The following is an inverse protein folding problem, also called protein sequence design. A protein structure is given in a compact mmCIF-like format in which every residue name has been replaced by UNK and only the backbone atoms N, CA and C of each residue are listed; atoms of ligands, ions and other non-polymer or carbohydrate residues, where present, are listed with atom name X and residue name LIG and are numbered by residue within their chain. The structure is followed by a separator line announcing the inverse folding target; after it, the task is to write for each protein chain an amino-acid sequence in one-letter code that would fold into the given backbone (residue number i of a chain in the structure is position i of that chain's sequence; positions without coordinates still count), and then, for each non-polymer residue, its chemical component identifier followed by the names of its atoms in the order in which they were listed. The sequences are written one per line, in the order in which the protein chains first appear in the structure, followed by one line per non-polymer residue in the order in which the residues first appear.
data_IF_918161397703
#
_entry.id   IF_918161397703
#
_cell.length_a   1.000
_cell.length_b   1.000
_cell.length_c   1.000
_cell.angle_alpha   90.00
_cell.angle_beta   90.00
_cell.angle_gamma   90.00
#
_symmetry.space_group_name_H-M   'P 1'
#
loop_
_entity.id
_entity.type
_entity.pdbx_description
1 polymer ?
#
# COMPACT_ATOMS: atom_id res chain seq x y z
N UNK A 1 -4.89 6.84 -14.18
CA UNK A 1 -6.13 6.94 -13.08
C UNK A 1 -6.90 7.42 -12.98
N UNK A 2 -7.71 6.91 -11.87
CA UNK A 2 -9.57 6.94 -11.95
C UNK A 2 -9.90 7.20 -10.48
N UNK A 3 -11.22 7.15 -10.75
CA UNK A 3 -11.49 7.71 -9.43
C UNK A 3 -12.13 6.59 -8.62
N UNK A 4 -11.71 5.88 -7.30
CA UNK A 4 -12.42 5.10 -6.61
C UNK A 4 -13.21 4.45 -6.79
N UNK A 5 -14.59 5.33 -6.64
CA UNK A 5 -16.08 4.51 -7.19
C UNK A 5 -16.04 4.46 -8.49
N UNK A 6 -15.27 4.42 -9.63
CA UNK A 6 -15.64 4.20 -10.98
C UNK A 6 -14.83 2.61 -11.06
N UNK A 7 -14.42 2.27 -10.27
CA UNK A 7 -13.21 1.00 -10.53
C UNK A 7 -14.57 -0.44 -10.73
N UNK A 8 -15.44 -0.32 -10.00
CA UNK A 8 -16.82 -1.51 -9.76
C UNK A 8 -17.05 -1.27 -11.22
N UNK A 9 -17.57 -0.32 -11.52
CA UNK A 9 -18.13 0.02 -13.46
C UNK A 9 -17.17 -0.57 -14.59
N UNK A 10 -16.40 0.50 -14.45
CA UNK A 10 -14.79 0.09 -15.05
C UNK A 10 -14.77 -1.34 -15.05
N UNK A 11 -14.78 -2.31 -14.67
CA UNK A 11 -14.20 -3.35 -14.61
C UNK A 11 -15.44 -4.48 -15.00
N UNK A 12 -16.66 -3.91 -14.55
CA UNK A 12 -18.14 -4.98 -15.02
C UNK A 12 -17.98 -4.50 -16.52
N UNK A 13 -17.67 -3.20 -17.37
CA UNK A 13 -17.78 -2.65 -18.35
C UNK A 13 -17.09 -3.28 -19.73
N UNK A 14 -15.64 -3.96 -18.63
CA UNK A 14 -14.69 -4.12 -19.36
C UNK A 14 -13.83 -2.92 -19.84
N UNK A 15 -13.55 -2.12 -19.47
CA UNK A 15 -12.90 -0.46 -19.97
C UNK A 15 -11.59 -1.23 -19.07
N UNK A 16 -11.40 -1.51 -18.20
CA UNK A 16 -10.08 -2.32 -17.56
C UNK A 16 -10.40 -3.54 -17.24
N UNK A 17 -9.37 -4.34 -17.56
CA UNK A 17 -8.94 -6.09 -17.37
C UNK A 17 -8.75 -6.04 -15.35
N UNK A 18 -8.35 -5.19 -15.01
CA UNK A 18 -7.74 -5.29 -13.43
C UNK A 18 -7.67 -3.58 -13.35
N UNK A 19 -7.55 -3.38 -11.65
CA UNK A 19 -7.46 -2.73 -10.85
C UNK A 19 -6.48 -2.48 -9.27
N UNK A 20 -5.63 -2.09 -9.35
CA UNK A 20 -5.16 -1.27 -8.07
C UNK A 20 -6.60 -0.82 -7.58
N UNK A 21 -6.43 -0.83 -6.20
CA UNK A 21 -7.75 -0.46 -5.44
C UNK A 21 -6.83 -0.13 -3.61
N UNK A 22 -7.32 -1.70 -2.79
CA UNK A 22 -6.83 -1.32 -1.53
C UNK A 22 -6.72 -2.24 -0.80
N UNK A 23 -6.52 -2.10 0.41
CA UNK A 23 -6.68 -3.97 0.85
C UNK A 23 -7.45 -5.04 0.26
N UNK A 24 -7.11 -6.47 0.32
CA UNK A 24 -7.95 -7.32 0.19
C UNK A 24 -9.46 -7.35 1.18
N UNK A 25 -9.44 -7.06 2.26
CA UNK A 25 -11.12 -6.54 2.95
C UNK A 25 -11.93 -5.87 2.14
N UNK A 26 -10.49 -4.38 1.95
CA UNK A 26 -11.29 -3.06 1.76
C UNK A 26 -12.49 -3.38 -0.08
N UNK A 27 -11.52 -4.41 -0.58
CA UNK A 27 -11.37 -4.77 -2.35
C UNK A 27 -12.73 -5.43 -2.17
N UNK A 28 -13.02 -6.57 -1.68
CA UNK A 28 -14.59 -7.35 -0.99
C UNK A 28 -15.24 -6.08 -0.16
N UNK A 29 -14.93 -5.44 0.40
CA UNK A 29 -16.47 -4.53 0.98
C UNK A 29 -17.13 -3.57 -0.16
N UNK A 30 -16.37 -3.59 -1.29
CA UNK A 30 -16.60 -2.87 -2.54
C UNK A 30 -17.15 -3.70 -3.53
N UNK A 31 -17.55 -4.67 -3.25
CA UNK A 31 -17.74 -5.57 -4.12
C UNK A 31 -17.07 -6.13 -5.33
N UNK A 32 -15.46 -5.19 -5.48
CA UNK A 32 -14.77 -6.05 -6.76
C UNK A 32 -14.79 -7.20 -6.88
N UNK A 33 -14.90 -8.12 -5.69
CA UNK A 33 -14.78 -9.72 -6.08
C UNK A 33 -16.11 -10.28 -6.55
N UNK A 34 -17.09 -9.35 -6.94
CA UNK A 34 -18.45 -9.96 -7.67
C UNK A 34 -18.14 -10.62 -9.13
N UNK A 35 -17.29 -9.05 -9.39
CA UNK A 35 -16.94 -9.51 -10.77
C UNK A 35 -15.56 -9.96 -11.52
N UNK A 36 -14.88 -9.65 -10.76
CA UNK A 36 -13.30 -9.75 -10.86
C UNK A 36 -12.64 -11.10 -9.93
N UNK A 37 -12.56 -12.42 -10.43
CA UNK A 37 -12.46 -13.22 -9.59
C UNK A 37 -11.19 -13.81 -9.24
N UNK A 38 -9.86 -13.17 -9.75
CA UNK A 38 -8.62 -13.13 -9.69
C UNK A 38 -7.83 -12.48 -9.07
N UNK A 39 -6.91 -12.53 -8.01
CA UNK A 39 -6.57 -11.48 -7.14
C UNK A 39 -5.00 -12.13 -6.27
N UNK A 40 -4.44 -11.16 -6.44
CA UNK A 40 -2.82 -11.12 -6.06
C UNK A 40 -2.81 -11.29 -4.39
N UNK A 41 -2.36 -11.88 -3.37
CA UNK A 41 -1.93 -11.75 -2.00
C UNK A 41 -1.34 -12.37 -1.70
N UNK A 42 0.21 -12.06 -0.75
CA UNK A 42 0.14 -10.69 -0.54
C UNK A 42 0.45 -9.75 -2.02
N UNK A 43 -0.03 -8.60 -1.74
CA UNK A 43 0.11 -7.16 -3.22
C UNK A 43 1.61 -6.70 -2.77
N UNK A 44 2.18 -6.92 -3.58
CA UNK A 44 3.39 -6.56 -4.50
C UNK A 44 3.87 -5.25 -4.93
N UNK A 45 2.94 -3.95 -5.16
CA UNK A 45 3.25 -2.83 -6.29
C UNK A 45 3.18 -1.85 -4.89
N UNK A 46 2.13 -2.23 -3.77
CA UNK A 46 1.64 -0.70 -3.12
C UNK A 46 1.51 -1.18 -1.45
N UNK A 47 2.13 -0.45 -0.82
CA UNK A 47 1.90 -0.28 0.89
C UNK A 47 1.90 1.24 1.20
N UNK A 48 1.06 1.82 0.92
CA UNK A 48 0.67 3.05 1.00
C UNK A 48 1.02 3.48 2.93
N UNK A 49 1.47 4.28 3.08
CA UNK A 49 1.76 4.78 4.67
C UNK A 49 0.77 6.05 4.57
N UNK A 50 0.08 6.15 5.89
CA UNK A 50 -0.85 7.06 5.85
C UNK A 50 -0.19 8.41 6.60
N UNK A 51 -0.45 10.11 5.82
CA UNK A 51 0.40 10.88 7.22
C UNK A 51 -0.60 11.79 7.75
N UNK A 52 -0.76 11.84 9.25
CA UNK A 52 -1.25 13.25 9.29
C UNK A 52 -0.32 14.22 8.75
N UNK A 53 -0.82 15.46 7.96
CA UNK A 53 -0.13 16.64 7.37
C UNK A 53 -0.86 17.93 8.54
N UNK A 54 0.21 18.91 9.09
CA UNK A 54 -0.27 19.78 9.49
C UNK A 54 0.48 20.96 8.85
N UNK A 55 -0.20 21.87 8.83
CA UNK A 55 -0.03 23.47 8.51
C UNK A 55 1.31 24.04 9.70
N UNK A 56 2.58 24.09 9.10
CA UNK A 56 3.26 24.50 9.61
C UNK A 56 3.52 25.37 10.54
N UNK A 57 2.76 26.68 10.22
CA UNK A 57 2.59 27.67 11.48
C UNK A 57 1.81 27.54 12.69
N UNK A 58 0.56 26.29 12.46
CA UNK A 58 -0.06 25.48 13.49
C UNK A 58 0.82 24.98 14.47
N UNK A 59 1.27 23.72 14.19
CA UNK A 59 2.13 23.19 14.41
C UNK A 59 3.65 23.62 15.33
N UNK A 60 4.35 24.55 14.70
CA UNK A 60 5.01 25.43 15.54
C UNK A 60 4.29 26.31 16.45
N UNK A 61 3.16 26.93 16.57
CA UNK A 61 2.39 27.64 17.19
C UNK A 61 1.81 26.84 18.69
N UNK A 62 1.92 25.41 18.44
CA UNK A 62 1.65 24.22 19.55
C UNK A 62 2.90 24.43 20.70
N UNK A 63 2.16 24.05 22.01
CA UNK A 63 2.64 24.13 22.98
C UNK A 63 3.55 22.58 23.26
N UNK A 64 4.71 22.15 23.48
CA UNK A 64 5.54 21.17 23.38
C UNK A 64 4.74 19.81 23.95
N UNK A 65 3.53 19.81 24.90
CA UNK A 65 2.49 19.33 25.12
C UNK A 65 1.67 18.43 24.18
N UNK A 66 1.19 19.88 23.43
CA UNK A 66 0.18 19.48 22.55
C UNK A 66 0.87 18.91 20.91
N UNK A 67 2.22 18.91 20.60
CA UNK A 67 2.89 17.90 19.74
C UNK A 67 3.53 17.09 20.42
N UNK A 68 3.85 16.75 21.70
CA UNK A 68 3.79 15.24 22.57
C UNK A 68 2.75 14.28 22.14
N UNK A 69 1.13 15.05 22.52
CA UNK A 69 0.19 13.91 22.37
C UNK A 69 -0.32 13.64 20.87
N UNK A 70 -0.11 14.62 20.02
CA UNK A 70 -0.38 14.38 18.47
C UNK A 70 0.80 13.43 18.13
N UNK A 71 1.84 13.45 18.38
CA UNK A 71 2.82 12.49 17.73
C UNK A 71 2.82 11.01 18.88
N UNK A 72 2.48 11.01 19.46
CA UNK A 72 1.95 9.81 20.28
C UNK A 72 1.10 8.82 19.63
N UNK A 73 -0.35 9.90 19.51
CA UNK A 73 -1.89 9.57 19.50
C UNK A 73 -1.28 8.61 17.84
N UNK A 74 -0.28 9.76 16.81
CA UNK A 74 0.01 9.45 15.16
C UNK A 74 0.09 7.52 15.40
N UNK A 75 1.56 7.81 16.51
CA UNK A 75 1.73 6.31 16.43
C UNK A 75 0.95 5.28 16.70
N UNK A 76 0.19 5.25 17.79
CA UNK A 76 -0.36 4.38 18.35
C UNK A 76 -1.89 3.92 17.01
N UNK A 77 -2.36 4.96 16.60
CA UNK A 77 -2.91 5.16 15.70
C UNK A 77 -2.52 3.99 14.31
N UNK A 78 -1.01 4.54 14.12
CA UNK A 78 -0.48 4.06 12.74
C UNK A 78 -0.40 1.97 13.42
N UNK A 79 -0.05 1.99 14.50
CA UNK A 79 -0.24 0.19 15.18
C UNK A 79 -2.04 -0.30 15.00
N UNK A 80 -2.68 0.62 15.63
CA UNK A 80 -3.67 -0.28 15.32
C UNK A 80 -4.08 -0.48 14.12
N UNK A 81 -3.98 0.67 13.23
CA UNK A 81 -4.65 0.49 11.75
C UNK A 81 -3.70 -0.66 11.27
N UNK A 82 -2.53 -1.33 11.41
CA UNK A 82 -1.73 -2.09 10.81
C UNK A 82 -2.37 -3.42 11.65
N UNK A 83 -2.78 -3.26 13.02
CA UNK A 83 -3.16 -4.94 13.00
C UNK A 83 -4.32 -4.77 12.70
N UNK A 84 -5.71 -3.96 12.85
CA UNK A 84 -6.90 -4.23 12.03
C UNK A 84 -6.92 -4.53 10.63
N UNK A 85 -6.11 -4.25 9.59
CA UNK A 85 -5.17 -4.56 8.68
C UNK A 85 -5.12 -6.02 8.22
N UNK A 86 -4.14 -6.40 8.90
CA UNK A 86 -4.16 -7.72 9.24
C UNK A 86 -5.16 -8.73 9.84
N UNK A 87 -5.51 -8.07 10.71
CA UNK A 87 -7.05 -8.80 10.97
C UNK A 87 -8.17 -9.32 9.92
N UNK A 88 -8.47 -8.11 9.59
CA UNK A 88 -9.45 -8.04 8.30
C UNK A 88 -9.41 -8.75 6.64
N UNK A 89 -7.67 -8.14 6.33
CA UNK A 89 -7.66 -9.50 5.41
C UNK A 89 -7.29 -10.51 5.38
N UNK A 90 -6.69 -10.78 6.77
CA UNK A 90 -6.90 -12.18 7.08
C UNK A 90 -8.38 -13.31 6.96
N UNK A 91 -9.38 -12.51 7.52
CA UNK A 91 -10.75 -13.17 7.71
C UNK A 91 -11.02 -12.96 5.85
N UNK A 92 -10.60 -12.40 5.14
CA UNK A 92 -11.18 -11.93 3.73
C UNK A 92 -10.56 -13.16 2.69
N UNK A 93 -9.53 -13.28 3.41
CA UNK A 93 -8.15 -14.47 2.72
C UNK A 93 -9.25 -15.84 3.12
N UNK A 94 -9.43 -16.07 3.79
CA UNK A 94 -9.96 -17.17 4.57
C UNK A 94 -11.28 -17.56 3.58
N UNK A 95 -12.22 -16.63 3.32
CA UNK A 95 -13.31 -16.85 3.26
C UNK A 95 -13.76 -16.33 1.49
N UNK A 96 -13.23 -15.65 0.79
CA UNK A 96 -13.03 -15.11 -0.71
C UNK A 96 -12.70 -16.16 -1.35
N UNK A 97 -11.60 -17.65 -1.12
CA UNK A 97 -12.05 -18.77 -2.27
C UNK A 97 -13.38 -19.57 -2.09
N UNK A 98 -14.23 -19.55 -0.97
CA UNK A 98 -15.33 -20.04 -1.02
C UNK A 98 -16.43 -18.74 -2.14
N UNK A 99 -16.13 -17.64 -1.97
CA UNK A 99 -17.13 -16.91 -3.09
C UNK A 99 -16.79 -16.85 -4.09
N UNK A 100 -15.71 -17.75 -4.68
CA UNK A 100 -14.89 -18.34 -6.02
C UNK A 100 -13.68 -17.47 -6.19
N UNK A 101 -13.51 -16.63 -5.53
CA UNK A 101 -12.33 -15.75 -5.89
C UNK A 101 -11.01 -16.86 -5.83
N UNK A 102 -10.17 -16.58 -6.65
CA UNK A 102 -8.78 -17.73 -6.46
C UNK A 102 -7.48 -16.55 -5.99
N UNK A 103 -7.14 -16.71 -5.07
CA UNK A 103 -5.46 -16.19 -4.83
C UNK A 103 -4.58 -16.34 -5.27
N UNK A 104 -3.76 -16.18 -5.67
CA UNK A 104 -2.25 -15.98 -6.11
C UNK A 104 -1.17 -15.76 -5.45
N UNK A 105 -0.22 -16.43 -4.97
CA UNK A 105 0.32 -15.82 -4.16
C UNK A 105 1.83 -16.01 -5.09
N UNK A 106 1.88 -14.74 -5.55
CA UNK A 106 3.35 -15.05 -6.69
C UNK A 106 4.25 -15.34 -6.24
N UNK A 107 5.02 -16.16 -6.80
CA UNK A 107 6.46 -17.18 -7.03
C UNK A 107 7.69 -16.24 -6.32
N UNK A 108 8.80 -16.33 -5.03
CA UNK A 108 10.28 -15.61 -4.88
C UNK A 108 10.65 -14.92 -6.35
N UNK A 109 10.77 -15.42 -7.45
CA UNK A 109 10.87 -15.83 -9.07
C UNK A 109 10.28 -14.39 -9.48
N UNK A 110 9.24 -14.10 -8.94
CA UNK A 110 8.30 -13.31 -10.05
C UNK A 110 8.49 -11.98 -9.39
N UNK A 111 8.30 -11.84 -7.69
CA UNK A 111 8.40 -10.66 -6.90
C UNK A 111 9.69 -10.37 -7.01
N UNK A 112 10.73 -11.36 -7.40
CA UNK A 112 12.23 -10.73 -7.35
C UNK A 112 12.25 -10.15 -8.90
N UNK A 113 11.57 -10.04 -9.80
CA UNK A 113 11.83 -10.04 -11.19
C UNK A 113 10.66 -8.62 -11.00
N UNK A 114 10.31 -8.38 -10.35
CA UNK A 114 9.16 -7.11 -10.46
C UNK A 114 9.89 -5.73 -9.52
N UNK A 115 10.28 -6.67 -8.76
CA UNK A 115 11.82 -5.30 -7.57
C UNK A 115 12.68 -4.65 -8.16
N UNK A 116 13.17 -6.05 -8.88
CA UNK A 116 14.58 -5.51 -10.35
C UNK A 116 14.28 -4.35 -10.98
N UNK A 117 12.72 -4.23 -11.36
CA UNK A 117 11.86 -3.43 -12.85
C UNK A 117 11.70 -1.93 -11.62
N UNK A 118 10.87 -2.14 -10.33
CA UNK A 118 10.96 -1.20 -9.97
C UNK A 118 12.08 -0.45 -9.12
N UNK A 119 13.31 -1.15 -8.85
CA UNK A 119 14.31 -0.56 -8.47
C UNK A 119 14.82 0.17 -9.79
N UNK A 120 14.82 0.20 -10.79
CA UNK A 120 15.37 0.53 -12.51
C UNK A 120 14.14 2.01 -12.17
N UNK A 121 12.76 1.93 -12.15
CA UNK A 121 11.99 3.12 -11.83
C UNK A 121 12.81 4.44 -10.85
N UNK A 122 13.15 3.63 -9.66
CA UNK A 122 13.81 4.29 -8.35
C UNK A 122 14.82 4.88 -8.36
N UNK A 123 15.46 4.34 -9.53
CA UNK A 123 17.16 5.22 -10.08
C UNK A 123 16.71 6.11 -10.76
N UNK A 124 15.80 6.03 -11.79
CA UNK A 124 15.15 6.88 -12.61
C UNK A 124 14.41 8.31 -11.94
N UNK A 125 13.95 7.94 -11.32
CA UNK A 125 13.37 9.09 -9.86
C UNK A 125 14.52 9.59 -8.98
N UNK A 126 15.50 9.15 -8.26
CA UNK A 126 16.44 9.54 -7.76
C UNK A 126 17.19 10.90 -8.30
N UNK A 127 17.30 10.65 -10.24
CA UNK A 127 18.00 11.91 -11.14
C UNK A 127 17.25 12.97 -10.44
N UNK A 128 15.88 13.18 -10.19
CA UNK A 128 15.41 14.44 -10.88
C UNK A 128 15.12 15.64 -9.52
N UNK A 129 15.39 15.24 -8.71
CA UNK A 129 15.97 16.33 -7.59
C UNK A 129 16.85 15.62 -6.06
N UNK A 130 17.85 16.39 -5.58
CA UNK A 130 18.12 15.78 -4.69
C UNK A 130 17.48 15.16 -3.40
N UNK A 131 15.98 15.74 -2.73
CA UNK A 131 15.14 15.14 -2.06
C UNK A 131 15.27 13.44 -2.48
N UNK A 132 14.53 13.68 -3.81
CA UNK A 132 14.19 12.25 -4.44
C UNK A 132 15.39 11.24 -4.32
N UNK A 133 16.53 11.84 -4.61
CA UNK A 133 17.88 11.20 -4.46
C UNK A 133 17.90 10.43 -3.18
N UNK A 134 17.56 11.40 -2.01
CA UNK A 134 18.03 11.13 -0.69
C UNK A 134 17.15 10.28 -0.08
N UNK A 135 15.59 10.06 -1.13
CA UNK A 135 14.46 9.28 -0.49
C UNK A 135 14.51 8.01 -0.87
N UNK A 136 15.08 8.04 -2.19
CA UNK A 136 15.54 6.51 -2.82
C UNK A 136 16.69 5.53 -1.92
N UNK A 137 17.49 6.55 -1.92
CA UNK A 137 18.91 6.39 -0.67
C UNK A 137 18.62 5.40 0.16
N UNK A 138 17.77 6.29 1.00
CA UNK A 138 17.14 5.52 2.09
C UNK A 138 16.47 4.32 1.85
N UNK A 139 15.68 4.38 0.86
CA UNK A 139 15.02 3.43 1.01
C UNK A 139 15.17 1.71 0.38
N UNK A 140 16.62 2.28 -0.44
CA UNK A 140 17.35 1.40 -0.30
C UNK A 140 18.28 0.96 0.47
N UNK A 141 18.64 1.79 1.39
CA UNK A 141 19.82 1.63 2.43
C UNK A 141 18.93 0.59 3.64
N UNK A 142 17.74 1.01 3.91
CA UNK A 142 16.87 0.01 4.53
C UNK A 142 16.47 -1.17 3.95
N UNK A 143 16.26 -1.39 2.91
CA UNK A 143 16.26 -2.63 2.02
C UNK A 143 17.45 -3.80 2.18
N UNK A 144 18.62 -2.99 2.53
CA UNK A 144 19.67 -3.31 2.66
C UNK A 144 19.87 -4.25 3.84
N UNK A 145 19.34 -3.72 4.99
CA UNK A 145 19.53 -3.74 6.64
C UNK A 145 18.97 -4.69 7.11
N UNK A 146 17.90 -5.18 5.73
CA UNK A 146 16.60 -6.43 6.26
C UNK A 146 16.91 -7.51 5.58
N UNK A 147 17.36 -7.59 4.23
CA UNK A 147 17.88 -8.55 3.70
C UNK A 147 17.14 -8.29 2.39
N UNK A 148 16.25 -7.65 1.93
CA UNK A 148 15.31 -7.55 0.66
C UNK A 148 15.90 -7.41 -0.22
N UNK A 149 17.00 -6.99 -0.81
CA UNK A 149 17.99 -6.61 -1.73
C UNK A 149 19.78 -6.63 -1.31
N UNK A 150 20.39 -6.45 -2.03
CA UNK A 150 21.60 -6.40 -2.38
C UNK A 150 22.17 -5.08 -1.58
#
# INVERSE_FOLDING_TARGET
VMDFTEIFTALETGIIDGADAATLAVNRSLGIYDIAKHTTYPGFHSMSSDHLACRTDVWEGMTDQQRTILTVAEKALAIDLIMQVLVENGRALAELPAEGVTIYDWSPEDRATFRAAAQGAWADWATRTPETQEMVDSHKAFSRSIGLSE
#
